data_IF_670400677095
#
_entry.id   IF_670400677095
#
_cell.length_a   1.000
_cell.length_b   1.000
_cell.length_c   1.000
_cell.angle_alpha   90.00
_cell.angle_beta   90.00
_cell.angle_gamma   90.00
#
_symmetry.space_group_name_H-M   'P 1'
#
loop_
_entity.id
_entity.type
_entity.pdbx_description
1 polymer ?
#
# COMPACT_ATOMS: atom_id res chain seq x y z
N UNK A 1 -0.10 -25.20 -55.76
CA UNK A 1 0.32 -25.81 -55.21
C UNK A 1 1.05 -25.23 -53.46
N UNK A 2 0.26 -25.18 -52.26
CA UNK A 2 1.06 -24.79 -51.31
C UNK A 2 2.49 -24.69 -51.07
N UNK A 3 3.31 -24.15 -51.01
CA UNK A 3 4.35 -24.27 -50.82
C UNK A 3 4.94 -24.39 -49.35
N UNK A 4 5.78 -26.10 -48.94
CA UNK A 4 6.10 -26.63 -47.50
C UNK A 4 6.84 -25.42 -47.09
N UNK A 5 6.65 -24.78 -45.92
CA UNK A 5 7.32 -24.50 -45.15
C UNK A 5 8.40 -24.62 -44.58
N UNK A 6 9.40 -25.28 -43.95
CA UNK A 6 10.04 -25.66 -42.97
C UNK A 6 10.64 -24.96 -42.07
N UNK A 7 10.30 -25.08 -40.62
CA UNK A 7 11.22 -24.36 -39.19
C UNK A 7 12.78 -24.58 -39.49
N UNK A 8 13.80 -23.59 -39.10
CA UNK A 8 15.02 -24.07 -39.35
C UNK A 8 15.62 -25.45 -39.24
N UNK A 9 14.80 -26.15 -37.71
CA UNK A 9 15.52 -27.30 -37.59
C UNK A 9 15.00 -28.63 -38.48
N UNK A 10 13.86 -28.45 -39.14
CA UNK A 10 13.16 -28.93 -40.23
C UNK A 10 14.14 -29.23 -41.33
N UNK A 11 14.51 -28.22 -41.37
CA UNK A 11 14.95 -27.43 -43.19
C UNK A 11 16.12 -28.27 -42.99
N UNK A 12 17.02 -28.02 -41.93
CA UNK A 12 18.47 -28.43 -41.75
C UNK A 12 18.49 -30.19 -41.77
N UNK A 13 17.69 -30.76 -41.46
CA UNK A 13 17.49 -32.34 -41.38
C UNK A 13 16.71 -32.31 -42.75
N UNK A 14 16.30 -31.61 -43.44
CA UNK A 14 15.74 -31.99 -45.10
C UNK A 14 16.83 -31.91 -45.64
N UNK A 15 17.95 -30.66 -45.64
CA UNK A 15 18.62 -30.44 -46.74
C UNK A 15 20.29 -31.61 -46.09
N UNK A 16 20.36 -32.06 -45.38
CA UNK A 16 21.04 -33.33 -44.93
C UNK A 16 20.98 -34.45 -45.27
N UNK A 17 19.48 -34.85 -45.65
CA UNK A 17 19.26 -36.16 -46.04
C UNK A 17 19.18 -35.80 -47.36
N UNK A 18 18.66 -34.76 -48.01
CA UNK A 18 18.43 -34.71 -49.35
C UNK A 18 19.59 -34.62 -49.89
N UNK A 19 20.44 -34.23 -49.32
CA UNK A 19 22.01 -34.45 -49.79
C UNK A 19 22.90 -35.48 -49.61
N UNK A 20 21.89 -36.67 -48.40
CA UNK A 20 22.70 -37.64 -48.34
C UNK A 20 22.27 -38.54 -49.10
N UNK A 21 21.08 -38.55 -50.09
CA UNK A 21 20.51 -39.35 -50.80
C UNK A 21 21.23 -39.29 -52.01
N UNK A 22 21.29 -37.89 -52.55
CA UNK A 22 21.35 -37.33 -53.88
C UNK A 22 22.91 -37.65 -53.90
N UNK A 23 23.71 -37.85 -53.17
CA UNK A 23 25.38 -38.15 -53.45
C UNK A 23 25.67 -39.92 -53.12
N UNK A 24 24.76 -40.09 -52.73
CA UNK A 24 24.49 -41.81 -52.03
C UNK A 24 25.39 -41.80 -50.93
N UNK A 25 26.04 -40.80 -49.72
CA UNK A 25 26.53 -39.90 -49.06
C UNK A 25 26.74 -41.20 -48.03
N UNK A 26 27.45 -41.09 -46.69
CA UNK A 26 28.00 -41.84 -45.71
C UNK A 26 26.97 -41.49 -44.36
N UNK A 27 25.75 -42.31 -44.21
CA UNK A 27 24.91 -42.68 -43.20
C UNK A 27 25.31 -42.36 -41.57
N UNK A 28 26.86 -42.97 -41.67
CA UNK A 28 27.08 -42.45 -39.73
C UNK A 28 27.44 -40.96 -39.93
N UNK A 29 28.00 -40.61 -40.62
CA UNK A 29 28.44 -39.23 -40.52
C UNK A 29 27.75 -38.20 -40.51
N UNK A 30 25.95 -38.20 -41.44
CA UNK A 30 24.61 -37.88 -41.57
C UNK A 30 24.19 -38.09 -40.32
N UNK A 31 24.40 -39.35 -39.24
CA UNK A 31 23.94 -39.34 -38.00
C UNK A 31 24.92 -38.73 -36.89
N UNK A 32 26.16 -38.56 -37.16
CA UNK A 32 26.62 -37.28 -36.23
C UNK A 32 26.19 -36.16 -36.21
N UNK A 33 26.31 -35.39 -37.89
CA UNK A 33 25.97 -33.77 -38.17
C UNK A 33 24.35 -33.88 -37.54
N UNK A 34 23.30 -34.99 -37.69
CA UNK A 34 22.24 -34.32 -37.03
C UNK A 34 21.99 -34.90 -35.47
N UNK A 35 23.28 -35.39 -35.04
CA UNK A 35 22.94 -35.82 -33.42
C UNK A 35 21.97 -37.14 -33.16
N UNK A 36 22.05 -38.03 -34.02
CA UNK A 36 21.32 -39.21 -34.04
C UNK A 36 21.70 -40.49 -34.80
N UNK A 37 20.98 -41.33 -34.57
CA UNK A 37 21.39 -43.09 -34.89
C UNK A 37 21.07 -43.21 -36.41
N UNK A 38 21.85 -43.85 -36.83
CA UNK A 38 21.80 -44.47 -37.95
C UNK A 38 20.46 -44.93 -38.60
N UNK A 39 19.71 -45.60 -37.27
CA UNK A 39 18.36 -46.28 -38.14
C UNK A 39 17.19 -45.28 -37.93
N UNK A 40 17.43 -43.60 -37.41
CA UNK A 40 16.23 -42.81 -37.82
C UNK A 40 16.63 -42.22 -39.08
N UNK A 41 18.18 -42.12 -39.01
CA UNK A 41 18.68 -41.62 -41.09
C UNK A 41 17.98 -42.84 -41.65
N UNK A 42 17.91 -43.78 -41.54
CA UNK A 42 17.52 -44.54 -42.69
C UNK A 42 15.71 -44.12 -42.40
N UNK A 43 14.86 -43.59 -41.53
CA UNK A 43 13.69 -43.61 -41.75
C UNK A 43 13.21 -42.62 -42.12
N UNK A 44 14.57 -41.21 -42.01
CA UNK A 44 14.41 -40.04 -42.73
C UNK A 44 14.71 -40.01 -44.00
N UNK A 45 15.28 -41.27 -45.00
CA UNK A 45 15.42 -41.32 -45.85
C UNK A 45 14.09 -42.04 -46.42
N UNK A 46 13.45 -43.07 -46.11
CA UNK A 46 12.13 -43.32 -46.14
C UNK A 46 11.28 -42.55 -46.55
N UNK A 47 11.41 -41.27 -45.36
CA UNK A 47 10.32 -40.58 -45.56
C UNK A 47 10.67 -39.55 -46.21
N UNK A 48 11.91 -38.67 -46.25
CA UNK A 48 12.21 -38.44 -48.36
C UNK A 48 11.83 -38.93 -49.31
N UNK A 49 11.83 -39.96 -49.30
CA UNK A 49 11.45 -41.17 -50.68
C UNK A 49 10.25 -41.01 -50.70
N UNK A 50 9.09 -41.27 -49.83
CA UNK A 50 7.90 -41.11 -50.20
C UNK A 50 7.15 -39.82 -50.33
N UNK A 51 7.89 -39.07 -49.26
CA UNK A 51 6.67 -37.58 -49.00
C UNK A 51 7.91 -36.44 -49.24
N UNK A 52 8.80 -36.41 -49.73
CA UNK A 52 9.71 -35.53 -50.22
C UNK A 52 9.78 -34.11 -48.88
N UNK A 53 9.63 -33.03 -49.47
CA UNK A 53 9.69 -32.30 -48.34
C UNK A 53 9.10 -32.18 -47.15
N UNK A 54 7.62 -32.46 -47.64
CA UNK A 54 6.19 -32.86 -46.61
C UNK A 54 7.17 -33.75 -45.72
N UNK A 55 7.54 -34.47 -45.72
CA UNK A 55 7.80 -35.81 -44.76
C UNK A 55 8.86 -35.13 -43.39
N UNK A 56 9.19 -33.82 -43.79
CA UNK A 56 10.10 -32.92 -42.40
C UNK A 56 9.19 -32.44 -41.53
N UNK A 57 8.19 -31.95 -41.79
CA UNK A 57 7.20 -31.61 -40.75
C UNK A 57 7.24 -32.09 -40.01
N UNK A 58 7.46 -31.75 -38.70
CA UNK A 58 6.99 -32.40 -37.55
C UNK A 58 5.77 -32.53 -37.48
N UNK A 59 5.35 -33.93 -36.97
CA UNK A 59 3.97 -34.24 -37.07
C UNK A 59 2.87 -33.39 -35.69
N UNK A 60 3.71 -32.82 -34.84
CA UNK A 60 2.87 -32.58 -33.81
C UNK A 60 2.58 -30.45 -34.03
N UNK A 61 3.34 -30.33 -35.10
CA UNK A 61 3.05 -28.72 -35.87
C UNK A 61 1.17 -29.07 -35.89
N UNK A 62 0.54 -27.34 -35.21
CA UNK A 62 -0.84 -27.51 -35.52
C UNK A 62 -1.66 -28.58 -34.46
N UNK A 63 -1.05 -29.09 -33.65
CA UNK A 63 -1.66 -30.04 -32.29
C UNK A 63 -2.06 -29.21 -31.55
N UNK A 64 -3.48 -29.26 -30.81
CA UNK A 64 -3.50 -28.60 -29.86
C UNK A 64 -3.33 -29.19 -28.43
N UNK A 65 -2.63 -29.27 -27.66
CA UNK A 65 -2.36 -30.28 -26.45
C UNK A 65 -3.44 -30.29 -25.92
N UNK A 66 -3.96 -31.22 -25.74
CA UNK A 66 -5.51 -31.68 -24.52
C UNK A 66 -5.80 -30.67 -23.60
N UNK A 67 -4.55 -30.00 -22.33
CA UNK A 67 -4.91 -29.32 -22.03
C UNK A 67 -4.89 -28.04 -22.10
N UNK A 68 -4.97 -27.38 -23.53
CA UNK A 68 -5.13 -26.45 -23.80
C UNK A 68 -6.95 -25.38 -23.60
N UNK A 69 -6.54 -24.46 -23.18
CA UNK A 69 -7.80 -23.61 -22.79
C UNK A 69 -8.37 -23.23 -24.23
N UNK A 70 -9.78 -23.85 -24.43
CA UNK A 70 -11.02 -23.34 -25.20
C UNK A 70 -10.68 -22.29 -26.31
N UNK A 71 -10.75 -21.66 -27.27
CA UNK A 71 -10.71 -20.31 -27.61
C UNK A 71 -11.79 -19.40 -26.77
N UNK A 72 -13.20 -20.19 -27.07
CA UNK A 72 -13.94 -18.91 -25.96
C UNK A 72 -14.07 -18.71 -25.21
N UNK A 73 -13.35 -19.45 -24.48
CA UNK A 73 -12.89 -19.46 -22.84
C UNK A 73 -11.97 -18.27 -22.96
N UNK A 74 -11.36 -18.61 -23.76
CA UNK A 74 -9.49 -17.50 -23.85
C UNK A 74 -10.22 -16.15 -24.17
N UNK A 75 -10.93 -16.27 -25.04
CA UNK A 75 -11.38 -14.85 -25.83
C UNK A 75 -12.41 -14.48 -24.87
N UNK A 76 -13.29 -14.91 -23.77
CA UNK A 76 -14.05 -13.98 -22.59
C UNK A 76 -12.94 -13.92 -21.61
N UNK A 77 -12.03 -14.45 -21.36
CA UNK A 77 -10.34 -14.16 -20.31
C UNK A 77 -10.21 -12.77 -20.46
N UNK A 78 -10.01 -12.70 -21.93
CA UNK A 78 -9.13 -11.44 -22.55
C UNK A 78 -10.17 -10.64 -22.47
N UNK A 79 -11.12 -10.73 -22.74
CA UNK A 79 -12.40 -9.77 -22.44
C UNK A 79 -12.50 -8.75 -21.02
N UNK A 80 -12.93 -10.02 -20.27
CA UNK A 80 -13.15 -9.35 -19.07
C UNK A 80 -11.48 -8.70 -18.68
N UNK A 81 -10.86 -9.24 -18.34
CA UNK A 81 -9.46 -8.46 -18.38
C UNK A 81 -9.54 -6.79 -18.62
N UNK A 82 -9.57 -6.68 -20.06
CA UNK A 82 -9.71 -5.75 -20.70
C UNK A 82 -10.44 -4.07 -20.32
N UNK A 83 -11.62 -5.27 -20.27
CA UNK A 83 -13.33 -4.32 -19.81
C UNK A 83 -13.40 -4.00 -18.12
N UNK A 84 -13.00 -5.21 -17.44
CA UNK A 84 -13.53 -4.65 -15.81
C UNK A 84 -11.83 -4.69 -15.01
N UNK A 85 -10.64 -5.54 -15.30
CA UNK A 85 -9.30 -5.86 -14.67
C UNK A 85 -8.02 -5.23 -15.55
N UNK A 86 -8.26 -4.15 -16.28
CA UNK A 86 -7.44 -3.98 -16.91
C UNK A 86 -6.12 -3.29 -15.95
N UNK A 87 -6.38 -3.12 -14.39
CA UNK A 87 -4.99 -2.29 -13.52
C UNK A 87 -4.91 -3.04 -12.75
N UNK A 88 -5.13 -4.60 -12.69
CA UNK A 88 -4.86 -6.17 -12.11
C UNK A 88 -3.72 -6.58 -12.36
N UNK A 89 -2.87 -6.83 -11.66
CA UNK A 89 -1.31 -7.57 -12.54
C UNK A 89 -1.69 -8.80 -12.91
N UNK A 90 -0.96 -9.12 -14.04
CA UNK A 90 -1.79 -10.53 -14.34
C UNK A 90 -1.99 -11.90 -13.79
N UNK A 91 -1.11 -12.12 -11.93
CA UNK A 91 -0.90 -13.07 -11.29
C UNK A 91 -2.11 -13.03 -10.22
N UNK A 92 -2.27 -11.66 -10.36
CA UNK A 92 -3.29 -11.19 -9.29
C UNK A 92 -5.25 -11.45 -10.35
N UNK A 93 -4.82 -11.45 -11.60
CA UNK A 93 -5.94 -11.62 -12.32
C UNK A 93 -6.77 -13.26 -12.46
N UNK A 94 -5.36 -13.78 -12.41
CA UNK A 94 -5.16 -14.93 -12.32
C UNK A 94 -5.99 -16.12 -10.89
N UNK A 95 -5.55 -15.29 -9.96
CA UNK A 95 -6.07 -15.57 -8.42
C UNK A 95 -7.49 -15.79 -8.87
N UNK A 96 -8.35 -14.46 -8.71
CA UNK A 96 -8.92 -13.68 -9.19
C UNK A 96 -10.21 -15.22 -10.38
N UNK A 97 -9.60 -15.44 -11.15
CA UNK A 97 -9.99 -16.20 -12.07
C UNK A 97 -10.23 -17.26 -11.61
N UNK A 98 -9.56 -17.69 -10.98
CA UNK A 98 -9.51 -19.23 -10.36
C UNK A 98 -10.28 -19.18 -8.84
N UNK A 99 -10.79 -18.12 -8.77
CA UNK A 99 -11.94 -18.11 -7.71
C UNK A 99 -13.32 -17.85 -8.04
N UNK A 100 -13.44 -17.27 -8.99
CA UNK A 100 -14.38 -16.55 -9.40
C UNK A 100 -15.32 -17.87 -10.42
N UNK A 101 -14.58 -18.21 -11.63
CA UNK A 101 -15.06 -19.09 -12.41
C UNK A 101 -14.69 -20.94 -12.39
N UNK A 102 -13.16 -20.79 -11.07
CA UNK A 102 -12.67 -22.64 -10.93
C UNK A 102 -11.97 -22.44 -11.74
N UNK A 103 -11.15 -21.80 -12.87
CA UNK A 103 -10.45 -22.03 -14.00
C UNK A 103 -8.77 -21.37 -13.33
N UNK A 104 -8.31 -22.62 -13.47
CA UNK A 104 -6.67 -22.56 -12.69
C UNK A 104 -6.25 -22.31 -14.34
N UNK A 105 -5.47 -20.49 -14.36
CA UNK A 105 -4.55 -20.67 -15.83
C UNK A 105 -3.16 -20.05 -15.30
N UNK A 106 -2.37 -20.26 -15.77
CA UNK A 106 -0.67 -19.60 -15.35
C UNK A 106 -0.49 -17.94 -15.52
N UNK A 107 -0.23 -17.70 -15.09
CA UNK A 107 0.34 -15.98 -14.86
C UNK A 107 1.13 -16.09 -16.61
N UNK A 108 1.92 -16.92 -16.65
CA UNK A 108 2.78 -17.12 -18.22
C UNK A 108 1.84 -17.58 -19.24
N UNK A 109 0.40 -18.21 -19.18
CA UNK A 109 -0.87 -18.39 -20.15
C UNK A 109 -0.60 -17.00 -20.49
N UNK A 110 -1.69 -16.56 -19.30
CA UNK A 110 -2.37 -15.21 -19.74
C UNK A 110 -0.92 -14.31 -20.30
N UNK A 111 0.22 -13.94 -19.91
CA UNK A 111 0.95 -13.01 -20.19
C UNK A 111 1.37 -13.15 -21.89
N UNK A 112 1.51 -14.81 -22.34
CA UNK A 112 1.24 -14.48 -23.95
C UNK A 112 -0.03 -14.08 -24.33
N UNK A 113 -1.56 -14.54 -23.96
CA UNK A 113 -2.34 -13.64 -24.13
C UNK A 113 -2.16 -12.87 -24.58
N UNK A 114 -2.32 -12.07 -23.60
CA UNK A 114 -2.18 -10.58 -23.43
C UNK A 114 -1.45 -10.09 -24.44
N UNK A 115 -0.08 -10.44 -24.03
CA UNK A 115 1.08 -10.10 -25.39
C UNK A 115 0.44 -9.87 -27.04
N UNK A 116 -0.40 -11.04 -27.14
CA UNK A 116 -0.91 -11.14 -29.14
C UNK A 116 -1.37 -9.80 -28.85
N UNK A 117 -2.31 -9.61 -27.86
CA UNK A 117 -3.18 -8.43 -28.10
C UNK A 117 -2.58 -7.00 -27.84
N UNK A 118 -1.69 -6.89 -27.81
CA UNK A 118 -0.51 -6.15 -27.03
C UNK A 118 -1.22 -4.97 -25.67
N UNK A 119 -1.53 -6.24 -25.00
CA UNK A 119 -1.35 -5.84 -23.55
C UNK A 119 -0.73 -6.09 -22.54
N UNK A 120 -0.12 -4.87 -21.86
CA UNK A 120 0.99 -4.94 -20.54
C UNK A 120 0.17 -4.60 -19.46
N UNK A 121 0.80 -5.87 -18.24
CA UNK A 121 0.59 -5.69 -17.07
C UNK A 121 1.01 -4.30 -16.89
N UNK A 122 0.39 -3.94 -15.66
CA UNK A 122 1.02 -2.95 -14.93
C UNK A 122 2.04 -2.68 -14.45
N UNK A 123 2.65 -4.20 -13.92
CA UNK A 123 4.34 -4.09 -13.33
C UNK A 123 5.19 -4.25 -14.64
N UNK A 124 4.98 -4.48 -15.88
CA UNK A 124 5.83 -4.94 -17.10
C UNK A 124 6.85 -3.52 -16.80
N UNK A 125 6.62 -2.24 -15.88
CA UNK A 125 7.90 -1.22 -16.38
C UNK A 125 9.05 -1.01 -15.16
N UNK A 126 8.67 -2.55 -14.20
CA UNK A 126 9.85 -2.83 -13.32
C UNK A 126 10.51 -4.30 -14.18
N UNK A 127 9.77 -4.61 -14.99
CA UNK A 127 10.99 -5.59 -16.22
C UNK A 127 11.27 -4.88 -16.59
N UNK A 128 11.32 -3.92 -17.10
CA UNK A 128 11.50 -2.82 -18.40
C UNK A 128 13.12 -2.00 -17.90
N UNK A 129 12.90 -1.64 -16.80
CA UNK A 129 14.12 -1.27 -15.71
C UNK A 129 14.59 -2.31 -15.83
N UNK A 130 15.04 -3.56 -15.62
CA UNK A 130 15.63 -4.01 -15.08
C UNK A 130 16.51 -5.03 -16.51
N UNK A 131 15.35 -4.60 -17.40
CA UNK A 131 15.80 -5.06 -18.86
C UNK A 131 16.87 -4.28 -19.14
N UNK A 132 16.52 -2.86 -19.28
CA UNK A 132 17.57 -1.39 -19.76
C UNK A 132 19.19 -1.52 -18.93
N UNK A 133 18.58 -1.84 -17.80
CA UNK A 133 19.27 -2.02 -16.79
C UNK A 133 20.76 -3.17 -17.32
N UNK A 134 20.34 -4.31 -17.66
CA UNK A 134 20.91 -5.34 -18.13
C UNK A 134 21.40 -5.39 -19.87
N UNK A 135 20.87 -4.49 -20.46
CA UNK A 135 21.39 -3.92 -21.79
C UNK A 135 22.12 -2.75 -21.96
N UNK A 136 22.32 -1.97 -20.70
CA UNK A 136 23.36 -0.83 -20.09
C UNK A 136 24.60 -1.29 -19.50
N UNK A 137 24.62 -2.72 -18.84
CA UNK A 137 25.72 -3.40 -18.38
C UNK A 137 26.17 -4.25 -19.66
N UNK A 138 25.58 -4.97 -20.66
CA UNK A 138 25.73 -5.36 -21.87
C UNK A 138 26.40 -4.33 -22.51
N UNK A 139 26.34 -3.71 -23.15
CA UNK A 139 26.84 -1.79 -23.76
C UNK A 139 28.27 -1.38 -22.87
N UNK A 140 28.37 -1.76 -21.74
CA UNK A 140 29.56 -1.18 -21.17
C UNK A 140 30.44 -2.12 -21.10
N UNK A 141 30.08 -3.54 -21.45
CA UNK A 141 31.61 -4.53 -21.69
C UNK A 141 31.86 -4.54 -23.05
N UNK A 142 30.81 -3.89 -24.11
CA UNK A 142 31.16 -3.78 -25.43
C UNK A 142 31.73 -2.62 -26.03
N UNK A 143 32.19 -1.73 -25.01
CA UNK A 143 32.46 -0.16 -25.73
C UNK A 143 33.75 -0.19 -24.67
N UNK A 144 34.73 0.13 -25.47
CA UNK A 144 35.81 0.54 -25.52
C UNK A 144 36.29 2.06 -24.95
N UNK A 145 35.36 2.78 -25.54
CA UNK A 145 35.54 4.26 -24.77
C UNK A 145 35.50 4.48 -23.39
N UNK A 146 36.38 4.76 -22.60
CA UNK A 146 36.19 5.14 -21.10
C UNK A 146 35.37 6.12 -20.72
N UNK A 147 35.06 7.21 -21.67
CA UNK A 147 34.26 8.10 -21.75
C UNK A 147 32.68 7.73 -21.73
N UNK A 148 32.37 6.88 -22.54
CA UNK A 148 30.92 6.15 -22.71
C UNK A 148 30.81 5.38 -21.58
N UNK A 149 31.65 4.66 -20.99
CA UNK A 149 31.37 3.83 -19.82
C UNK A 149 30.99 4.89 -18.45
N UNK A 150 31.58 5.60 -18.21
CA UNK A 150 31.58 6.90 -17.06
C UNK A 150 30.12 7.19 -17.46
N UNK A 151 29.27 7.21 -18.54
CA UNK A 151 28.40 7.53 -18.74
C UNK A 151 26.98 6.91 -18.28
N UNK A 152 27.73 5.75 -18.87
CA UNK A 152 27.22 4.44 -18.48
C UNK A 152 26.60 3.88 -16.94
N UNK A 153 28.13 3.97 -15.83
CA UNK A 153 28.53 4.03 -14.47
C UNK A 153 27.55 4.68 -14.21
N UNK A 154 27.11 5.98 -14.56
CA UNK A 154 26.10 6.99 -13.94
C UNK A 154 25.04 6.70 -14.01
N UNK A 155 24.18 6.16 -15.51
CA UNK A 155 23.36 5.59 -15.74
C UNK A 155 22.74 4.45 -14.51
N UNK A 156 23.71 3.73 -14.72
CA UNK A 156 23.50 2.62 -13.63
C UNK A 156 23.17 3.05 -12.22
N UNK A 157 24.78 4.03 -11.86
CA UNK A 157 24.22 4.60 -10.14
C UNK A 157 22.97 4.77 -10.11
N UNK A 158 22.13 5.83 -10.87
CA UNK A 158 20.91 6.22 -10.69
C UNK A 158 19.76 5.31 -10.87
N UNK A 159 20.53 4.01 -11.31
CA UNK A 159 19.06 2.89 -11.38
C UNK A 159 19.42 1.87 -10.13
N UNK A 160 20.55 2.05 -9.51
CA UNK A 160 20.97 1.31 -8.40
C UNK A 160 20.87 1.75 -6.98
N UNK A 161 20.49 3.74 -7.03
CA UNK A 161 20.55 4.36 -5.68
C UNK A 161 19.57 3.93 -5.02
N UNK A 162 18.29 2.97 -5.91
CA UNK A 162 17.05 2.74 -4.91
C UNK A 162 17.12 1.36 -4.61
N UNK A 163 18.43 0.82 -4.97
CA UNK A 163 18.30 -0.45 -4.35
C UNK A 163 19.79 -0.51 -3.17
N UNK A 164 20.03 -0.03 -2.76
CA UNK A 164 21.77 -0.14 -2.37
C UNK A 164 21.70 0.40 -0.83
N UNK A 165 20.12 -0.23 -0.14
CA UNK A 165 20.52 -0.78 1.55
C UNK A 165 20.22 -2.40 1.76
N UNK A 166 21.64 -2.66 2.99
CA UNK A 166 21.22 -4.08 3.29
C UNK A 166 19.99 -4.49 3.85
N UNK A 167 19.54 -5.08 3.41
CA UNK A 167 18.71 -6.05 3.90
C UNK A 167 18.83 -6.45 5.40
N UNK A 168 18.00 -5.56 6.33
CA UNK A 168 17.96 -6.20 7.84
C UNK A 168 17.36 -7.32 7.82
N UNK A 169 17.88 -8.56 8.74
CA UNK A 169 17.30 -9.85 8.83
C UNK A 169 15.99 -9.85 9.35
N UNK A 170 15.22 -10.65 9.55
CA UNK A 170 14.02 -11.10 10.01
C UNK A 170 14.20 -11.33 11.55
N UNK A 171 12.84 -10.40 12.54
CA UNK A 171 13.06 -11.24 13.55
C UNK A 171 13.38 -12.45 14.08
N UNK A 172 13.78 -13.22 14.70
CA UNK A 172 13.57 -14.77 14.96
C UNK A 172 12.14 -15.48 15.85
N UNK A 173 11.54 -14.50 16.70
CA UNK A 173 9.99 -14.95 17.04
C UNK A 173 8.66 -14.30 16.69
N UNK A 174 7.94 -14.88 16.62
CA UNK A 174 6.64 -13.74 15.70
C UNK A 174 6.23 -12.68 17.43
N UNK A 175 5.91 -11.90 17.27
CA UNK A 175 5.84 -10.69 18.23
C UNK A 175 6.91 -10.30 18.41
N UNK A 176 7.72 -10.36 18.22
CA UNK A 176 9.16 -9.66 18.83
C UNK A 176 9.29 -8.25 18.21
N UNK A 177 8.73 -8.11 16.83
CA UNK A 177 9.41 -6.92 16.22
C UNK A 177 7.80 -6.56 15.18
N UNK A 178 6.93 -5.53 15.50
CA UNK A 178 5.42 -5.54 14.41
C UNK A 178 5.86 -3.79 13.87
N UNK A 179 6.33 -4.03 12.81
CA UNK A 179 6.15 -2.88 11.54
C UNK A 179 5.13 -2.30 11.55
N UNK A 180 4.94 -0.92 11.70
CA UNK A 180 3.61 -0.18 11.68
C UNK A 180 3.56 0.87 10.86
N UNK A 181 2.71 1.11 10.16
CA UNK A 181 2.43 2.05 8.94
C UNK A 181 0.98 2.63 8.71
N UNK A 182 0.83 4.21 8.05
CA UNK A 182 -0.12 4.03 7.64
C UNK A 182 0.29 4.73 6.11
N UNK A 183 -0.45 4.51 4.90
CA UNK A 183 -0.42 4.78 3.73
C UNK A 183 -1.58 5.19 2.91
N UNK A 184 -1.75 6.82 2.36
CA UNK A 184 -2.69 7.26 1.38
C UNK A 184 -2.77 6.78 0.96
N UNK A 185 -4.02 6.50 0.19
CA UNK A 185 -4.02 6.38 -1.27
C UNK A 185 -5.22 6.00 -2.10
N UNK A 186 -5.86 5.99 -3.30
CA UNK A 186 -6.91 6.30 -3.82
C UNK A 186 -7.56 4.60 -4.06
N UNK A 187 -8.11 4.18 -2.71
CA UNK A 187 -8.81 3.32 -2.64
C UNK A 187 -9.58 2.64 -3.59
N UNK A 188 -10.73 3.51 -3.29
CA UNK A 188 -11.95 3.20 -4.24
C UNK A 188 -11.73 4.73 -5.38
N UNK A 189 -12.82 4.82 -6.17
CA UNK A 189 -12.90 5.66 -6.92
C UNK A 189 -13.51 6.80 -6.50
N UNK A 190 -12.15 7.98 -6.62
CA UNK A 190 -13.04 9.47 -6.11
C UNK A 190 -12.89 9.87 -5.04
N UNK A 191 -12.54 9.03 -4.07
CA UNK A 191 -12.02 9.00 -2.62
C UNK A 191 -10.66 8.53 -2.29
N UNK A 192 -9.68 9.15 -1.33
CA UNK A 192 -8.72 8.91 -1.02
C UNK A 192 -8.89 8.24 0.65
N UNK A 193 -8.52 7.58 1.14
CA UNK A 193 -8.43 7.22 2.86
C UNK A 193 -7.06 6.56 2.62
N UNK A 194 -6.88 6.67 4.39
CA UNK A 194 -5.61 5.96 4.74
C UNK A 194 -5.74 4.55 5.43
N UNK A 195 -4.55 3.57 4.70
CA UNK A 195 -4.75 2.41 5.61
C UNK A 195 -3.67 2.30 6.50
N UNK A 196 -4.01 1.99 7.74
CA UNK A 196 -2.95 1.83 8.97
C UNK A 196 -3.10 0.40 8.97
N UNK A 197 -1.48 -0.23 9.02
CA UNK A 197 -1.76 -1.96 8.52
C UNK A 197 -0.39 -1.71 9.67
N UNK A 198 -0.07 -2.91 10.16
CA UNK A 198 1.15 -3.72 11.13
C UNK A 198 0.97 -5.27 10.85
N UNK A 199 2.71 -5.45 10.28
CA UNK A 199 2.74 -6.94 10.03
C UNK A 199 3.91 -7.12 10.81
N UNK A 200 3.88 -8.25 11.56
CA UNK A 200 4.61 -9.11 11.69
C UNK A 200 6.07 -9.20 11.03
N UNK A 201 7.47 -8.72 11.66
CA UNK A 201 8.51 -8.39 11.08
C UNK A 201 9.08 -10.30 10.84
N UNK A 202 8.78 -11.38 11.95
CA UNK A 202 9.10 -12.68 11.94
C UNK A 202 8.64 -13.39 10.72
N UNK A 203 7.24 -13.68 10.56
CA UNK A 203 6.52 -14.31 9.73
C UNK A 203 5.96 -13.44 8.32
N UNK A 204 5.83 -12.38 8.37
CA UNK A 204 5.27 -11.28 7.73
C UNK A 204 3.62 -11.24 7.70
N UNK A 205 2.63 -12.10 8.68
CA UNK A 205 1.77 -11.93 8.70
C UNK A 205 1.35 -10.62 8.81
N UNK A 206 0.30 -9.72 8.20
CA UNK A 206 -0.72 -9.06 8.57
C UNK A 206 -1.63 -8.96 9.68
N UNK A 207 -0.88 -8.36 11.01
CA UNK A 207 -1.62 -9.02 12.13
C UNK A 207 -2.60 -7.86 12.61
N UNK A 208 -2.80 -6.59 11.65
CA UNK A 208 -3.66 -5.44 11.84
C UNK A 208 -3.96 -4.70 10.36
N UNK A 209 -5.28 -3.92 10.42
CA UNK A 209 -5.37 -3.17 9.15
C UNK A 209 -7.25 -2.82 9.55
N UNK A 210 -6.69 -1.46 9.06
CA UNK A 210 -7.95 -0.94 9.04
C UNK A 210 -7.77 0.67 7.89
N UNK A 211 -8.99 0.81 7.46
CA UNK A 211 -9.31 2.16 6.81
C UNK A 211 -9.66 3.15 7.71
N UNK A 212 -9.07 4.47 7.39
CA UNK A 212 -9.47 6.01 7.97
C UNK A 212 -9.37 6.89 6.98
N UNK A 213 -10.43 8.08 7.28
CA UNK A 213 -10.43 9.01 5.95
C UNK A 213 -9.03 9.91 6.32
N UNK A 214 -8.71 9.87 7.30
CA UNK A 214 -7.19 10.60 7.91
C UNK A 214 -5.91 9.56 8.63
N UNK A 215 -4.96 9.89 8.49
CA UNK A 215 -4.29 9.38 9.46
C UNK A 215 -4.56 9.91 10.81
N UNK A 216 -4.99 8.38 11.57
CA UNK A 216 -5.68 9.27 13.25
C UNK A 216 -4.90 8.17 14.38
N UNK A 217 -4.70 8.98 15.36
CA UNK A 217 -5.02 7.75 16.43
C UNK A 217 -5.71 6.98 16.61
N UNK A 218 -7.03 7.20 16.31
CA UNK A 218 -7.94 6.01 15.85
C UNK A 218 -7.75 5.27 15.49
N UNK A 219 -7.31 5.30 14.58
CA UNK A 219 -7.00 4.21 13.23
C UNK A 219 -6.03 3.54 13.88
N UNK A 220 -4.47 4.18 14.35
CA UNK A 220 -3.59 2.90 15.31
C UNK A 220 -4.57 2.44 16.03
N UNK A 221 -5.26 2.98 16.76
CA UNK A 221 -5.41 2.21 17.98
C UNK A 221 -6.29 0.89 17.48
N UNK A 222 -7.47 0.91 15.99
CA UNK A 222 -8.27 -0.28 15.87
C UNK A 222 -7.14 -1.21 15.43
N UNK A 223 -6.07 -0.74 14.68
CA UNK A 223 -5.00 -1.62 13.86
C UNK A 223 -4.62 -2.31 15.65
N UNK A 224 -3.79 -1.52 16.80
CA UNK A 224 -3.51 -2.15 18.08
C UNK A 224 -4.74 -2.85 18.90
N UNK A 225 -5.85 -2.45 19.33
CA UNK A 225 -7.08 -3.65 19.08
C UNK A 225 -6.95 -5.07 18.14
N UNK A 226 -6.87 -4.74 17.52
CA UNK A 226 -6.69 -6.51 16.44
C UNK A 226 -5.39 -7.47 17.00
N UNK A 227 -4.60 -6.35 17.22
CA UNK A 227 -2.90 -6.83 17.67
C UNK A 227 -3.42 -8.05 19.08
N UNK A 228 -3.92 -7.16 20.07
CA UNK A 228 -4.75 -7.82 21.48
C UNK A 228 -5.23 -8.67 21.28
N UNK A 229 -6.63 -8.56 20.79
CA UNK A 229 -7.51 -9.69 20.79
C UNK A 229 -7.53 -11.17 19.82
N UNK A 230 -6.19 -10.71 18.75
CA UNK A 230 -5.78 -11.90 17.86
C UNK A 230 -4.77 -12.53 18.12
N UNK A 231 -3.87 -11.67 18.89
CA UNK A 231 -2.78 -12.60 19.29
C UNK A 231 -1.88 -12.27 20.44
N UNK A 232 -2.76 -11.48 21.26
CA UNK A 232 -2.03 -10.89 22.49
C UNK A 232 -0.60 -9.67 22.36
N UNK A 233 -0.44 -9.37 23.24
CA UNK A 233 1.04 -8.12 23.62
C UNK A 233 1.80 -8.45 23.18
N UNK A 234 2.40 -8.11 21.75
CA UNK A 234 3.66 -7.81 20.84
C UNK A 234 4.85 -6.92 22.10
N UNK A 235 5.84 -7.86 21.93
CA UNK A 235 7.21 -7.13 22.57
C UNK A 235 7.49 -5.58 21.88
N UNK A 236 7.60 -5.60 21.24
CA UNK A 236 8.07 -4.30 20.16
C UNK A 236 6.88 -3.46 19.06
N UNK A 237 7.00 -1.95 18.84
CA UNK A 237 6.64 -1.31 17.68
C UNK A 237 7.96 -0.94 17.00
N UNK A 238 8.02 -1.09 15.68
CA UNK A 238 8.87 -0.23 15.18
C UNK A 238 8.28 0.68 13.63
N UNK A 239 8.14 2.34 13.99
CA UNK A 239 7.43 3.18 13.62
C UNK A 239 8.38 4.30 12.88
N UNK A 240 7.68 4.91 11.84
CA UNK A 240 8.54 6.28 11.64
C UNK A 240 8.61 6.98 12.94
N UNK A 241 9.33 8.18 12.40
CA UNK A 241 9.27 9.35 13.24
C UNK A 241 7.77 10.47 13.34
N UNK A 242 6.45 9.94 13.68
CA UNK A 242 5.98 10.85 13.07
C UNK A 242 4.74 11.09 14.34
N UNK A 243 3.98 12.47 14.40
CA UNK A 243 3.78 13.17 15.78
C UNK A 243 3.23 12.15 16.45
N UNK A 244 1.86 11.06 16.34
CA UNK A 244 1.37 9.99 16.54
C UNK A 244 2.38 9.13 17.40
N UNK A 245 3.74 8.80 17.51
CA UNK A 245 4.45 8.43 17.98
C UNK A 245 5.60 8.89 18.91
N UNK A 246 5.67 9.63 17.98
CA UNK A 246 6.93 10.38 19.12
C UNK A 246 6.74 12.46 18.47
N UNK A 247 6.69 13.16 19.95
CA UNK A 247 6.24 14.04 19.80
C UNK A 247 7.78 15.04 20.46
N UNK A 248 8.29 15.76 19.50
CA UNK A 248 10.32 16.63 19.95
C UNK A 248 9.31 18.01 19.44
N UNK A 249 9.23 19.15 20.73
CA UNK A 249 9.50 20.22 20.74
C UNK A 249 10.25 21.11 20.12
N UNK A 250 10.06 22.21 18.91
CA UNK A 250 11.35 22.33 17.97
C UNK A 250 12.01 23.54 19.28
N UNK A 251 11.58 23.74 20.24
CA UNK A 251 11.96 25.24 20.69
C UNK A 251 13.00 25.08 22.03
N UNK A 252 12.84 23.11 22.74
CA UNK A 252 14.08 23.43 23.60
C UNK A 252 15.22 22.46 23.32
N UNK A 253 16.33 22.99 24.12
CA UNK A 253 17.14 21.77 23.67
C UNK A 253 17.15 20.69 24.10
N UNK A 254 17.73 19.66 23.86
CA UNK A 254 17.80 17.89 24.06
C UNK A 254 17.97 17.33 25.34
N UNK A 255 17.40 17.94 26.73
CA UNK A 255 17.42 17.48 28.25
C UNK A 255 15.83 17.44 28.23
N UNK A 256 14.77 17.93 27.11
CA UNK A 256 13.47 17.85 28.21
C UNK A 256 12.82 16.76 27.85
N UNK A 257 12.65 15.69 28.53
CA UNK A 257 11.61 14.69 28.65
C UNK A 257 10.60 14.50 27.46
N UNK A 258 11.03 13.20 26.93
CA UNK A 258 10.35 12.69 25.64
C UNK A 258 8.49 12.98 26.34
N UNK A 259 7.98 14.19 25.58
CA UNK A 259 6.42 14.26 25.73
C UNK A 259 6.23 13.48 25.55
N UNK A 260 5.18 12.21 25.81
CA UNK A 260 4.82 10.71 25.64
C UNK A 260 3.59 11.89 24.30
N UNK A 261 3.33 10.84 23.37
CA UNK A 261 1.99 10.82 22.82
C UNK A 261 0.96 9.68 23.01
N UNK A 262 -0.38 9.93 23.58
CA UNK A 262 -0.80 9.40 23.43
C UNK A 262 -0.91 7.63 23.21
N UNK A 263 -0.85 7.43 22.09
CA UNK A 263 -0.17 6.07 21.50
C UNK A 263 0.87 5.47 22.37
N UNK A 264 1.90 6.41 22.32
CA UNK A 264 3.24 6.06 23.47
C UNK A 264 2.94 5.61 24.74
N UNK A 265 1.87 6.37 25.25
CA UNK A 265 1.65 6.23 26.45
C UNK A 265 0.22 4.89 26.95
N UNK A 266 0.24 4.41 25.60
CA UNK A 266 -0.76 3.47 25.83
C UNK A 266 0.14 2.26 25.27
N UNK A 267 0.67 2.09 24.54
CA UNK A 267 1.95 1.38 25.03
C UNK A 267 3.12 0.77 25.76
N UNK A 268 3.04 2.10 26.11
CA UNK A 268 3.96 1.99 27.66
C UNK A 268 3.14 1.30 28.68
N UNK A 269 1.75 1.66 28.91
CA UNK A 269 1.19 0.47 29.79
C UNK A 269 0.75 -0.61 29.55
N UNK A 270 0.89 -0.90 28.54
CA UNK A 270 1.17 -2.58 27.79
C UNK A 270 2.22 -3.46 27.97
N UNK A 271 3.39 -2.07 28.54
CA UNK A 271 4.58 -3.02 28.33
C UNK A 271 5.26 -3.31 26.93
N UNK A 272 4.76 -2.80 26.00
CA UNK A 272 5.34 -2.25 24.53
C UNK A 272 5.95 -1.28 24.35
N UNK A 273 7.47 -1.67 23.74
CA UNK A 273 8.44 -1.00 23.56
C UNK A 273 8.43 -0.03 22.30
N UNK A 274 8.29 0.83 22.16
CA UNK A 274 8.32 1.76 20.40
C UNK A 274 9.74 2.04 20.22
N UNK A 275 10.42 1.82 19.41
CA UNK A 275 11.43 2.40 18.40
C UNK A 275 10.86 2.71 17.02
N UNK A 276 11.71 4.01 16.53
CA UNK A 276 11.03 5.02 15.65
C UNK A 276 12.34 5.13 14.80
N UNK A 277 12.61 5.25 13.69
CA UNK A 277 13.66 5.23 12.86
C UNK A 277 13.51 6.63 11.78
N UNK A 278 13.98 7.35 11.42
CA UNK A 278 13.97 8.04 10.26
C UNK A 278 14.54 7.54 8.80
N UNK A 279 15.04 6.50 8.78
CA UNK A 279 15.66 5.60 7.68
C UNK A 279 14.54 5.01 6.97
N UNK A 280 13.73 5.43 6.00
CA UNK A 280 12.68 4.41 5.26
C UNK A 280 13.85 3.17 5.40
N UNK A 281 14.52 2.93 4.67
CA UNK A 281 14.93 1.62 4.38
C UNK A 281 14.54 0.23 5.17
N UNK A 282 14.77 0.93 6.63
CA UNK A 282 14.29 0.33 8.06
C UNK A 282 13.08 -0.27 8.09
N UNK A 283 12.28 0.01 7.60
CA UNK A 283 10.31 -0.09 7.40
C UNK A 283 10.35 -1.29 5.74
N UNK A 284 11.18 -1.38 5.22
CA UNK A 284 11.32 -2.05 3.92
C UNK A 284 9.95 -3.14 3.77
N UNK A 285 9.61 -3.75 4.89
CA UNK A 285 8.73 -5.00 4.72
C UNK A 285 7.29 -4.46 5.14
N UNK A 286 6.95 -3.36 6.26
CA UNK A 286 5.62 -2.24 5.59
C UNK A 286 5.33 -2.08 4.12
N UNK A 287 6.38 -1.09 3.61
CA UNK A 287 6.77 -0.63 2.67
C UNK A 287 6.35 -1.60 1.54
N UNK A 288 6.83 -2.84 1.38
CA UNK A 288 6.26 -3.40 0.48
C UNK A 288 5.15 -4.23 0.71
N UNK A 289 4.92 -4.36 2.09
CA UNK A 289 3.31 -4.46 2.29
C UNK A 289 1.78 -3.61 1.52
N UNK A 290 2.81 -2.51 1.84
CA UNK A 290 1.71 -1.23 1.07
C UNK A 290 1.98 -1.00 -0.25
N UNK A 291 3.07 -1.67 -1.11
CA UNK A 291 2.98 -1.05 -2.69
C UNK A 291 1.98 -2.53 -3.12
N UNK A 292 1.73 -3.81 -2.45
CA UNK A 292 1.12 -5.03 -2.62
C UNK A 292 0.13 -4.81 -2.24
N UNK A 293 -1.14 -4.37 -1.46
CA UNK A 293 -1.64 -3.67 -0.49
C UNK A 293 -2.57 -2.77 -1.80
N UNK A 294 -1.82 -1.53 -2.24
CA UNK A 294 -1.98 -0.38 -2.87
C UNK A 294 -2.61 -1.34 -4.53
N UNK A 295 -1.52 -1.99 -4.82
CA UNK A 295 -1.62 -3.07 -6.17
C UNK A 295 -2.97 -3.62 -6.56
N UNK A 296 -3.44 -4.67 -5.21
CA UNK A 296 -4.76 -5.44 -4.78
C UNK A 296 -5.56 -5.11 -4.64
N UNK A 297 -5.66 -4.72 -3.75
CA UNK A 297 -6.86 -3.90 -2.80
C UNK A 297 -7.68 -3.32 -3.64
N UNK A 298 -7.43 -1.53 -4.39
CA UNK A 298 -8.51 -1.25 -5.41
C UNK A 298 -9.29 -2.01 -5.94
N UNK A 299 -8.76 -3.00 -6.41
CA UNK A 299 -9.05 -4.14 -7.71
C UNK A 299 -10.48 -5.24 -7.03
N UNK A 300 -9.97 -6.08 -5.90
CA UNK A 300 -10.58 -5.98 -5.17
C UNK A 300 -12.35 -5.75 -3.99
N UNK A 301 -11.75 -4.39 -3.87
CA UNK A 301 -12.89 -3.77 -3.30
C UNK A 301 -13.84 -3.10 -4.26
N UNK A 302 -13.48 -2.99 -5.52
CA UNK A 302 -13.81 -2.54 -7.26
C UNK A 302 -14.84 -3.92 -7.17
N UNK A 303 -14.25 -4.95 -7.20
CA UNK A 303 -14.55 -6.34 -7.30
C UNK A 303 -16.05 -6.67 -6.79
N UNK A 304 -15.76 -6.59 -5.08
CA UNK A 304 -16.66 -6.57 -4.32
C UNK A 304 -17.56 -5.90 -4.22
N UNK A 305 -17.54 -4.71 -5.14
CA UNK A 305 -18.89 -3.38 -5.04
C UNK A 305 -19.02 -2.65 -3.90
N UNK A 306 -17.44 -2.70 -3.34
CA UNK A 306 -17.68 -1.63 -2.14
C UNK A 306 -17.47 -0.41 -2.08
N UNK A 307 -18.29 0.42 -1.79
CA UNK A 307 -18.03 2.25 -2.06
C UNK A 307 -17.91 3.20 -0.89
N UNK A 308 -18.17 2.51 0.28
CA UNK A 308 -18.22 2.60 1.45
C UNK A 308 -16.97 2.83 2.41
N UNK A 309 -16.41 3.75 3.18
CA UNK A 309 -15.40 2.62 4.72
C UNK A 309 -15.57 1.79 5.63
N UNK A 310 -16.74 1.63 5.89
CA UNK A 310 -17.41 0.94 6.94
C UNK A 310 -17.36 -0.17 6.10
N UNK A 311 -18.14 -0.76 5.45
CA UNK A 311 -17.98 -2.33 4.07
C UNK A 311 -16.19 -2.66 3.58
N UNK A 312 -15.92 -1.37 3.63
CA UNK A 312 -14.43 -1.59 3.32
C UNK A 312 -13.23 -2.45 4.32
N UNK A 313 -13.79 -1.83 5.78
CA UNK A 313 -13.57 -1.98 6.80
C UNK A 313 -13.44 -3.90 7.23
N UNK A 314 -14.96 -3.95 6.96
CA UNK A 314 -15.86 -5.47 7.58
C UNK A 314 -14.66 -6.09 5.94
N UNK A 315 -14.71 -5.71 4.80
CA UNK A 315 -13.95 -6.29 4.04
C UNK A 315 -12.51 -6.64 3.96
N UNK A 316 -11.72 -5.66 4.64
CA UNK A 316 -10.37 -5.77 4.80
C UNK A 316 -10.37 -7.21 5.84
N UNK A 317 -11.08 -7.13 6.76
CA UNK A 317 -10.77 -8.58 7.98
C UNK A 317 -10.99 -9.56 7.44
N UNK A 318 -11.88 -9.90 6.05
CA UNK A 318 -12.12 -10.95 5.70
C UNK A 318 -10.62 -11.35 4.39
N UNK A 319 -10.36 -10.11 3.67
CA UNK A 319 -9.11 -9.81 2.92
C UNK A 319 -7.93 -10.45 3.53
N UNK A 320 -7.61 -9.66 4.52
CA UNK A 320 -6.16 -10.30 5.09
C UNK A 320 -5.86 -11.63 5.84
N UNK A 321 -6.98 -12.10 6.10
CA UNK A 321 -7.14 -13.58 6.61
C UNK A 321 -6.70 -14.64 5.02
N UNK A 322 -6.93 -13.89 3.93
CA UNK A 322 -7.00 -14.81 2.19
C UNK A 322 -5.24 -14.11 2.37
N UNK A 323 -5.16 -13.22 1.99
CA UNK A 323 -3.83 -12.52 2.32
C UNK A 323 -2.73 -13.39 3.13
N UNK A 324 -2.73 -13.48 4.43
CA UNK A 324 -1.56 -14.13 5.35
C UNK A 324 -2.10 -15.62 4.94
N UNK A 325 -3.07 -16.33 4.53
CA UNK A 325 -3.11 -17.75 4.01
C UNK A 325 -2.00 -18.16 3.13
N UNK A 326 -1.87 -16.84 2.14
CA UNK A 326 -1.46 -16.93 0.62
C UNK A 326 0.41 -16.37 0.39
N UNK A 327 0.71 -15.14 1.72
CA UNK A 327 2.22 -15.08 1.21
C UNK A 327 2.70 -14.64 2.07
N UNK A 328 2.12 -15.05 3.95
CA UNK A 328 3.09 -15.18 5.50
C UNK A 328 3.73 -16.34 5.04
N UNK A 329 5.28 -16.47 5.87
CA UNK A 329 5.63 -17.63 5.37
C UNK A 329 5.63 -18.19 6.72
N UNK A 330 5.41 -20.00 6.54
CA UNK A 330 4.78 -20.78 6.93
C UNK A 330 6.62 -21.18 7.87
N UNK A 331 6.61 -20.81 8.74
CA UNK A 331 7.43 -21.35 9.98
C UNK A 331 7.35 -22.24 11.32
N UNK A 332 8.33 -23.53 10.36
CA UNK A 332 7.86 -24.56 11.26
C UNK A 332 7.92 -24.66 12.30
N UNK A 333 8.55 -23.92 13.35
CA UNK A 333 8.92 -24.12 14.50
C UNK A 333 9.19 -22.33 15.43
N UNK A 334 8.74 -21.45 15.03
CA UNK A 334 8.94 -20.13 15.54
C UNK A 334 8.11 -19.98 16.59
N UNK A 335 9.18 -20.32 18.05
CA UNK A 335 7.81 -19.95 19.19
C UNK A 335 7.99 -18.18 18.80
N UNK A 336 6.18 -17.83 19.44
CA UNK A 336 5.73 -16.89 20.02
C UNK A 336 6.64 -15.98 20.92
N UNK A 337 6.57 -14.64 21.21
CA UNK A 337 6.85 -14.04 22.37
C UNK A 337 5.35 -12.87 22.52
N UNK A 338 4.31 -13.27 22.23
CA UNK A 338 3.37 -12.45 22.56
C UNK A 338 3.14 -12.66 23.70
N UNK A 339 2.51 -11.56 24.50
CA UNK A 339 2.27 -12.04 26.31
C UNK A 339 0.68 -12.26 25.78
N UNK A 340 0.10 -12.58 26.75
CA UNK A 340 -1.37 -13.18 27.30
C UNK A 340 -2.11 -11.80 27.11
N UNK A 341 -3.69 -11.65 26.00
CA UNK A 341 -4.44 -10.96 25.86
C UNK A 341 -4.60 -10.07 27.09
N UNK A 342 -4.84 -8.93 27.40
CA UNK A 342 -5.47 -8.14 28.61
C UNK A 342 -7.15 -8.65 28.64
N UNK A 343 -7.68 -7.95 29.57
CA UNK A 343 -8.88 -8.19 29.44
C UNK A 343 -9.50 -6.96 28.95
N UNK A 344 -10.71 -7.09 28.32
CA UNK A 344 -11.37 -5.72 27.52
C UNK A 344 -11.78 -4.72 28.21
N UNK A 345 -11.72 -4.88 29.43
CA UNK A 345 -12.09 -3.60 30.23
C UNK A 345 -10.46 -3.11 30.70
N UNK A 346 -9.29 -3.34 30.66
CA UNK A 346 -8.25 -3.17 30.44
C UNK A 346 -7.54 -2.53 28.85
N UNK A 347 -7.92 -3.31 27.81
CA UNK A 347 -7.88 -2.66 26.64
C UNK A 347 -9.05 -1.57 26.11
N UNK A 348 -10.20 -1.21 26.88
CA UNK A 348 -10.88 -0.05 26.69
C UNK A 348 -10.21 1.19 26.98
N UNK A 349 -10.14 0.57 28.52
CA UNK A 349 -9.44 2.05 29.07
C UNK A 349 -7.81 2.67 28.85
N UNK A 350 -7.04 1.42 28.26
CA UNK A 350 -5.40 1.93 27.70
C UNK A 350 -5.74 2.63 26.29
N UNK A 351 -6.60 1.93 25.26
CA UNK A 351 -7.04 2.47 24.14
C UNK A 351 -7.83 3.98 24.24
N UNK A 352 -8.23 4.48 24.95
CA UNK A 352 -8.49 5.68 25.23
C UNK A 352 -8.29 7.03 24.59
N UNK A 353 -8.96 7.85 24.16
CA UNK A 353 -8.46 9.05 23.21
C UNK A 353 -8.54 10.13 24.77
N UNK A 354 -7.19 10.61 24.93
CA UNK A 354 -7.72 12.14 26.26
C UNK A 354 -7.86 13.55 25.29
N UNK A 355 -8.78 14.08 25.59
CA UNK A 355 -8.38 15.39 25.60
C UNK A 355 -9.02 16.45 26.11
N UNK A 356 -8.00 17.82 26.87
CA UNK A 356 -8.38 18.59 27.71
C UNK A 356 -9.40 19.18 27.04
N UNK A 357 -10.37 19.88 27.82
CA UNK A 357 -11.55 20.55 27.91
C UNK A 357 -10.81 21.43 29.17
N UNK A 358 -12.72 22.57 28.86
CA UNK A 358 -12.82 23.61 30.31
C UNK A 358 -14.33 23.08 29.96
N UNK A 359 -14.54 23.17 31.69
CA UNK A 359 -16.32 23.75 31.73
C UNK A 359 -16.28 25.28 31.77
N UNK A 360 -17.58 25.25 30.76
CA UNK A 360 -18.63 26.59 30.49
C UNK A 360 -18.97 26.90 31.98
N UNK A 361 -19.82 28.63 31.71
CA UNK A 361 -20.47 29.02 32.68
C UNK A 361 -21.39 28.74 32.96
N UNK A 362 -22.41 27.51 32.19
CA UNK A 362 -23.73 26.42 32.57
C UNK A 362 -23.08 25.27 32.74
N UNK A 363 -22.11 24.76 33.35
CA UNK A 363 -21.48 24.19 33.69
C UNK A 363 -21.32 22.53 33.06
N UNK A 364 -21.28 23.11 32.00
CA UNK A 364 -21.53 22.08 30.44
C UNK A 364 -19.63 22.09 30.25
N UNK A 365 -19.56 20.40 29.56
CA UNK A 365 -17.79 20.14 29.25
C UNK A 365 -18.44 20.43 27.45
N UNK A 366 -18.10 21.02 26.46
CA UNK A 366 -18.52 21.01 25.00
C UNK A 366 -17.43 20.05 24.65
N UNK A 367 -17.81 19.05 23.81
CA UNK A 367 -16.99 17.47 23.24
C UNK A 367 -17.87 17.53 22.01
N UNK A 368 -16.74 17.60 20.67
CA UNK A 368 -17.62 16.50 19.02
C UNK A 368 -18.92 17.89 18.67
N UNK A 369 -18.84 19.25 19.13
CA UNK A 369 -20.35 19.92 18.87
C UNK A 369 -21.23 19.71 19.93
N UNK A 370 -21.10 18.62 20.54
CA UNK A 370 -22.67 18.83 21.73
C UNK A 370 -21.77 19.24 23.21
N UNK A 371 -22.81 19.25 24.02
CA UNK A 371 -22.71 19.77 25.37
C UNK A 371 -22.79 18.81 26.37
N UNK A 372 -22.30 18.16 27.63
CA UNK A 372 -22.71 17.38 28.18
C UNK A 372 -22.26 17.73 30.19
N UNK A 373 -22.84 17.10 30.76
CA UNK A 373 -22.77 17.46 31.94
C UNK A 373 -22.28 16.57 33.02
N UNK A 374 -21.24 16.97 33.67
CA UNK A 374 -20.55 15.73 34.41
C UNK A 374 -21.79 15.07 35.42
N UNK A 375 -21.54 13.58 35.63
CA UNK A 375 -22.56 12.98 36.59
C UNK A 375 -21.79 12.13 37.26
N UNK A 376 -22.32 11.26 38.22
CA UNK A 376 -21.59 10.75 39.53
C UNK A 376 -22.13 9.78 38.52
N UNK A 377 -21.76 8.25 38.87
CA UNK A 377 -22.00 6.93 39.02
C UNK A 377 -23.74 6.37 39.46
N UNK A 378 -24.41 7.56 40.45
CA UNK A 378 -25.27 7.35 40.66
C UNK A 378 -26.16 8.50 39.62
N UNK A 379 -26.05 8.75 38.82
CA UNK A 379 -26.71 9.66 37.95
C UNK A 379 -26.79 11.50 38.82
N UNK A 380 -26.29 11.44 39.51
CA UNK A 380 -26.68 12.95 40.07
C UNK A 380 -25.38 14.07 39.25
N UNK A 381 -25.81 14.96 38.83
CA UNK A 381 -25.58 16.15 38.10
C UNK A 381 -24.41 16.95 39.17
N UNK A 382 -23.06 17.01 38.97
CA UNK A 382 -22.13 18.01 39.55
C UNK A 382 -21.67 19.56 38.84
N UNK A 383 -22.02 20.53 39.91
CA UNK A 383 -21.68 21.62 38.92
C UNK A 383 -20.26 21.96 39.40
N UNK A 384 -19.33 22.70 38.53
CA UNK A 384 -18.23 23.30 38.68
C UNK A 384 -17.95 24.42 38.33
N UNK A 385 -17.06 25.25 38.60
CA UNK A 385 -16.57 26.82 38.69
C UNK A 385 -16.60 26.68 36.83
N UNK A 386 -17.09 28.11 36.25
CA UNK A 386 -16.39 28.08 34.65
C UNK A 386 -14.47 28.25 34.55
N UNK A 387 -14.39 27.35 33.47
CA UNK A 387 -13.07 27.75 33.70
C UNK A 387 -12.11 26.37 33.88
N UNK A 388 -13.12 25.56 34.60
CA UNK A 388 -12.28 24.47 35.56
C UNK A 388 -11.71 23.48 34.51
N UNK A 389 -10.29 23.18 34.40
CA UNK A 389 -10.02 22.21 33.53
C UNK A 389 -10.56 20.94 33.79
N UNK A 390 -11.12 20.27 32.45
CA UNK A 390 -11.27 18.94 32.66
C UNK A 390 -10.60 18.52 31.44
N UNK A 391 -10.36 16.49 31.90
CA UNK A 391 -9.81 15.71 30.68
C UNK A 391 -11.02 15.11 30.61
N UNK A 392 -11.49 15.19 29.15
CA UNK A 392 -12.62 14.33 28.63
C UNK A 392 -11.76 12.70 28.15
N UNK A 393 -12.52 11.81 28.27
CA UNK A 393 -11.54 10.34 28.09
C UNK A 393 -12.70 9.77 27.14
N UNK A 394 -12.51 9.49 26.14
CA UNK A 394 -13.43 8.87 25.04
C UNK A 394 -12.76 7.63 24.70
N UNK A 395 -13.17 6.46 25.67
CA UNK A 395 -13.25 5.08 26.30
C UNK A 395 -13.44 4.11 24.38
N UNK A 396 -12.43 3.53 24.14
CA UNK A 396 -12.30 2.61 23.09
C UNK A 396 -13.69 1.78 22.66
N UNK A 397 -14.83 1.72 23.42
CA UNK A 397 -15.84 1.04 23.14
C UNK A 397 -17.08 2.53 23.45
N UNK A 398 -16.47 3.33 23.03
CA UNK A 398 -17.38 4.86 23.17
C UNK A 398 -18.05 5.82 24.26
N UNK A 399 -18.00 4.84 25.34
CA UNK A 399 -18.09 5.74 26.74
C UNK A 399 -17.62 7.18 26.66
N UNK A 400 -17.98 7.72 27.00
CA UNK A 400 -17.26 9.17 27.25
C UNK A 400 -17.51 9.09 28.96
N UNK A 401 -15.90 9.78 29.49
CA UNK A 401 -15.97 10.29 30.67
C UNK A 401 -14.85 11.57 31.25
N UNK A 402 -15.57 12.08 32.27
CA UNK A 402 -14.53 13.23 32.61
C UNK A 402 -13.94 13.41 33.75
N UNK A 403 -12.57 12.98 33.82
CA UNK A 403 -11.76 13.51 34.43
C UNK A 403 -11.71 14.45 35.52
N UNK A 404 -12.13 15.21 36.42
CA UNK A 404 -12.08 16.51 37.32
C UNK A 404 -11.81 16.70 38.62
N UNK A 405 -10.09 17.31 38.94
CA UNK A 405 -9.60 17.05 40.23
C UNK A 405 -9.71 15.96 40.66
N UNK A 406 -9.10 14.96 39.63
CA UNK A 406 -9.08 13.52 40.18
C UNK A 406 -9.52 12.43 40.08
N UNK A 407 -10.96 13.02 40.12
CA UNK A 407 -12.39 12.46 40.03
C UNK A 407 -12.86 12.11 38.68
N UNK A 408 -13.41 11.07 38.41
CA UNK A 408 -14.21 10.32 37.68
C UNK A 408 -15.77 10.81 36.88
N UNK A 409 -15.83 10.96 36.45
CA UNK A 409 -17.40 11.40 35.80
C UNK A 409 -18.38 10.57 34.78
N UNK A 410 -19.34 10.37 34.64
CA UNK A 410 -20.33 10.24 33.33
C UNK A 410 -20.36 11.49 32.80
N UNK A 411 -20.28 11.56 31.69
CA UNK A 411 -20.97 12.30 30.97
C UNK A 411 -21.99 12.47 29.93
N UNK A 412 -23.33 12.96 30.40
CA UNK A 412 -24.83 12.98 30.12
C UNK A 412 -24.89 14.16 29.21
N UNK A 413 -24.95 13.58 27.73
CA UNK A 413 -25.90 14.84 26.56
C UNK A 413 -26.72 15.23 26.88
N UNK A 414 -26.99 16.86 26.78
CA UNK A 414 -27.52 18.22 27.43
C UNK A 414 -27.72 18.29 25.18
N UNK A 415 -28.99 17.87 25.09
CA UNK A 415 -29.66 18.32 23.76
C UNK A 415 -30.27 19.72 23.58
N UNK A 416 -30.32 20.29 24.75
CA UNK A 416 -30.51 21.68 24.41
C UNK A 416 -29.65 22.99 25.55
N UNK A 417 -28.24 23.28 25.17
CA UNK A 417 -27.64 24.34 26.32
C UNK A 417 -27.88 25.52 25.97
N UNK A 418 -28.50 26.17 26.70
CA UNK A 418 -28.97 27.51 26.65
C UNK A 418 -27.52 27.92 27.39
N UNK A 419 -26.70 28.48 26.84
CA UNK A 419 -25.26 29.90 26.80
C UNK A 419 -26.40 30.99 27.46
N UNK A 420 -27.08 31.84 27.43
CA UNK A 420 -27.49 32.34 27.79
C UNK A 420 -29.24 32.29 27.96
N UNK A 421 -29.85 32.78 29.20
CA UNK A 421 -31.17 32.86 29.14
C UNK A 421 -32.11 33.80 28.88
N UNK A 422 -33.03 33.35 28.00
CA UNK A 422 -33.68 34.74 26.89
C UNK A 422 -34.31 35.39 27.82
N UNK A 423 -35.07 34.72 29.35
CA UNK A 423 -35.50 36.16 30.65
C UNK A 423 -34.78 36.45 31.35
N UNK A 424 -33.25 36.13 31.12
CA UNK A 424 -32.71 37.12 32.16
C UNK A 424 -31.58 37.98 31.46
N UNK A 425 -31.04 37.40 30.29
CA UNK A 425 -30.02 37.84 29.36
C UNK A 425 -30.40 38.08 28.19
N UNK A 426 -31.61 38.78 28.24
CA UNK A 426 -31.80 39.47 26.54
C UNK A 426 -30.93 40.56 26.24
N UNK A 427 -30.26 40.20 25.44
CA UNK A 427 -29.22 40.98 24.79
C UNK A 427 -29.51 42.52 24.61
N UNK A 428 -28.87 43.38 25.28
CA UNK A 428 -28.73 44.68 25.29
C UNK A 428 -28.18 44.55 24.09
N UNK A 429 -29.20 45.26 23.00
CA UNK A 429 -28.60 45.59 21.74
C UNK A 429 -27.61 46.88 21.74
N UNK A 430 -26.21 46.06 22.03
CA UNK A 430 -25.07 47.11 22.07
C UNK A 430 -25.31 48.28 20.46
N UNK A 431 -25.58 49.08 20.63
CA UNK A 431 -25.76 49.71 19.52
C UNK A 431 -24.44 49.49 18.56
N UNK A 432 -24.99 48.68 17.42
CA UNK A 432 -23.47 48.55 16.68
C UNK A 432 -22.75 49.68 15.59
N UNK A 433 -22.26 49.50 16.50
CA UNK A 433 -20.87 50.73 16.11
C UNK A 433 -20.95 50.65 14.66
N UNK A 434 -20.91 51.24 14.18
CA UNK A 434 -21.00 51.02 12.16
C UNK A 434 -18.89 51.41 12.28
N UNK A 435 -18.59 49.64 12.35
CA UNK A 435 -17.43 50.35 12.00
C UNK A 435 -16.87 50.58 10.67
N UNK A 436 -16.96 51.70 11.00
CA UNK A 436 -16.21 52.86 9.61
C UNK A 436 -14.97 52.25 9.41
N UNK A 437 -14.87 51.68 7.86
CA UNK A 437 -13.99 51.25 7.23
C UNK A 437 -12.76 52.39 6.91
N UNK A 438 -11.68 51.93 8.30
CA UNK A 438 -10.61 52.97 7.57
C UNK A 438 -9.86 53.20 6.46
N UNK A 439 -10.03 54.32 5.98
CA UNK A 439 -9.58 53.99 5.08
C UNK A 439 -8.13 54.99 5.10
N UNK A 440 -7.08 54.57 4.85
CA UNK A 440 -5.71 54.93 4.90
C UNK A 440 -5.76 56.31 4.45
N UNK A 441 -4.98 57.22 4.82
CA UNK A 441 -4.96 58.44 3.55
C UNK A 441 -3.63 58.26 3.00
N UNK A 442 -4.16 58.89 1.44
CA UNK A 442 -2.65 58.58 0.84
C UNK A 442 -1.22 58.54 0.54
N UNK A 443 -0.83 58.98 1.39
CA UNK A 443 0.62 59.18 2.23
C UNK A 443 0.94 58.06 3.21
N UNK A 444 -0.20 57.30 3.38
CA UNK A 444 0.07 56.07 4.74
C UNK A 444 1.24 54.82 4.18
N UNK A 445 2.32 54.20 4.50
CA UNK A 445 3.19 54.00 3.94
C UNK A 445 2.48 52.26 3.73
N UNK A 446 1.53 51.83 3.76
CA UNK A 446 0.81 51.18 3.35
C UNK A 446 0.31 50.75 1.60
N UNK A 447 -0.03 52.27 1.46
CA UNK A 447 -0.17 52.76 0.86
C UNK A 447 0.56 52.94 -0.76
N UNK A 448 1.60 53.53 -0.14
CA UNK A 448 2.98 53.89 -1.07
C UNK A 448 3.70 52.58 -1.46
N UNK A 449 3.98 51.27 -0.26
CA UNK A 449 4.29 50.70 -0.70
C UNK A 449 3.95 49.51 -1.54
N UNK A 450 2.01 49.37 -1.54
CA UNK A 450 1.35 48.95 -2.80
C UNK A 450 1.53 49.89 -3.83
N UNK A 451 2.03 50.91 -3.85
CA UNK A 451 1.87 51.71 -5.70
C UNK A 451 3.30 51.21 -5.98
N UNK A 452 4.83 51.70 -5.16
CA UNK A 452 5.52 50.94 -5.23
C UNK A 452 6.27 49.54 -5.79
N UNK A 453 5.15 48.46 -5.01
CA UNK A 453 5.42 47.31 -5.77
C UNK A 453 5.01 46.78 -6.99
N UNK A 454 3.33 47.63 -7.06
CA UNK A 454 2.43 47.42 -8.10
C UNK A 454 3.48 48.00 -9.50
N UNK A 455 4.18 49.29 -9.03
CA UNK A 455 4.93 50.44 -10.08
C UNK A 455 6.05 49.11 -10.65
N UNK A 456 6.89 48.40 -9.87
CA UNK A 456 8.08 47.82 -9.68
C UNK A 456 7.89 46.44 -10.69
N UNK A 457 6.62 46.00 -10.27
CA UNK A 457 5.96 44.69 -10.97
C UNK A 457 6.08 44.90 -12.44
N UNK A 458 5.05 45.81 -12.85
CA UNK A 458 5.15 46.68 -14.13
C UNK A 458 6.40 46.95 -15.46
N UNK A 459 7.69 47.62 -14.36
CA UNK A 459 8.53 47.74 -15.04
C UNK A 459 9.24 46.60 -15.13
N UNK A 460 9.39 45.67 -14.28
CA UNK A 460 9.79 43.49 -14.90
C UNK A 460 9.04 43.09 -15.83
N UNK A 461 7.53 43.41 -16.24
CA UNK A 461 6.53 42.92 -16.99
C UNK A 461 7.21 43.84 -18.66
N UNK A 462 7.83 45.32 -18.43
CA UNK A 462 8.08 46.09 -20.01
C UNK A 462 9.31 45.86 -20.33
N UNK A 463 10.02 45.08 -19.60
CA UNK A 463 11.48 45.21 -19.56
C UNK A 463 12.01 43.93 -20.25
N UNK A 464 10.70 42.55 -20.31
CA UNK A 464 11.51 41.25 -20.72
C UNK A 464 10.76 40.71 -22.19
N UNK A 465 10.40 41.89 -23.21
CA UNK A 465 10.29 41.79 -24.55
C UNK A 465 11.04 43.01 -25.39
N UNK A 466 12.32 42.70 -25.07
CA UNK A 466 13.41 43.39 -26.08
C UNK A 466 14.48 42.37 -26.27
#
# INVERSE_FOLDING_TARGET
MRKVELRMNEQNKYEIIKKLVETNGNKKRAATRLGCTVRTINRLIIKYKEQGKKGFVHGNRGRLPASAVPLDIKNKIISLYINDFSDANFTHFCEIVESDFGMKISDTTLNNWMRAEDVLSPKARRKTKKALKKKLKDRMNDTASEKVRNEIKESISILDEQDAHPRRPRSKYTGEMIQMDASSFHWIEGEVWHLHVAIDDADGKVVGAYFDRQETLKGYYEVLYQILINHGIPAMFYTDRRTVFEYKRKDKPSDAEDTFTQFSYACHNLGIEIKTTSVPQAKGRVERLNQTLQSRLPVELRHAHITNIEDANVFLNYYIKKYNNQFALRLNSTKSVYEKQPSMEKINRTLAVLSTRTIDSGHCIRFQSKFYFPVTENGDRRFFAGKTNCMVIETFDGQLLANIDDNLYLMEEVAEHELVSKEFDAPKEAPKKEKKKYIPPMDHPWRKNSFANYAAKQKHRCGANV
#
